data_IF_275420776972
#
_entry.id   IF_275420776972
#
_cell.length_a   1.000
_cell.length_b   1.000
_cell.length_c   1.000
_cell.angle_alpha   90.00
_cell.angle_beta   90.00
_cell.angle_gamma   90.00
#
_symmetry.space_group_name_H-M   'P 1'
#
loop_
_entity.id
_entity.type
_entity.pdbx_description
1 polymer ?
#
# COMPACT_ATOMS: atom_id res chain seq x y z
N UNK A 1 -10.35 4.44 18.21
CA UNK A 1 -10.54 3.70 16.70
C UNK A 1 -11.00 2.58 16.58
N UNK A 2 -10.84 1.80 17.94
CA UNK A 2 -11.34 0.09 17.61
C UNK A 2 -12.20 -0.34 17.13
N UNK A 3 -13.47 0.70 17.03
CA UNK A 3 -14.73 0.36 16.43
C UNK A 3 -15.20 0.92 15.51
N UNK A 4 -14.41 1.78 14.17
CA UNK A 4 -14.64 2.62 13.47
C UNK A 4 -14.25 2.31 12.14
N UNK A 5 -14.80 1.56 11.44
CA UNK A 5 -14.85 0.78 9.76
C UNK A 5 -15.07 1.82 8.80
N UNK A 6 -14.88 3.04 9.53
CA UNK A 6 -15.17 4.19 7.96
C UNK A 6 -14.19 5.45 8.59
N UNK A 7 -13.12 6.06 8.47
CA UNK A 7 -12.69 7.56 8.61
C UNK A 7 -12.89 8.44 7.96
N UNK A 8 -13.74 8.98 8.08
CA UNK A 8 -14.10 10.53 7.29
C UNK A 8 -13.19 11.66 7.64
N UNK A 9 -12.50 11.66 5.97
CA UNK A 9 -11.62 12.35 5.91
C UNK A 9 -9.91 11.49 6.19
N UNK A 10 -9.12 12.66 6.11
CA UNK A 10 -7.36 12.14 5.83
C UNK A 10 -6.94 11.32 7.35
N UNK A 11 -6.57 10.26 7.10
CA UNK A 11 -5.29 9.43 8.44
C UNK A 11 -4.12 9.53 7.87
N UNK A 12 -3.40 10.52 9.35
CA UNK A 12 -1.95 10.66 9.28
C UNK A 12 -1.45 9.99 10.38
N UNK A 13 -0.28 9.26 10.18
CA UNK A 13 0.27 8.27 11.21
C UNK A 13 1.47 8.98 11.09
N UNK A 14 2.48 9.40 12.21
CA UNK A 14 4.06 10.29 11.82
C UNK A 14 4.86 10.53 13.18
N UNK A 15 6.02 9.73 13.09
CA UNK A 15 6.65 10.65 14.28
C UNK A 15 6.62 9.46 15.34
N UNK A 16 6.08 8.12 15.67
CA UNK A 16 5.98 7.67 16.53
C UNK A 16 7.21 6.51 16.25
N UNK A 17 7.50 6.64 17.77
CA UNK A 17 8.59 5.52 18.14
C UNK A 17 8.07 4.15 18.95
N UNK A 18 6.35 4.67 18.48
CA UNK A 18 5.27 3.25 19.43
C UNK A 18 4.57 2.67 18.28
N UNK A 19 4.70 1.32 18.51
CA UNK A 19 3.96 0.31 16.99
C UNK A 19 2.56 0.59 17.83
N UNK A 20 2.07 0.99 16.19
CA UNK A 20 0.40 1.42 16.27
C UNK A 20 -0.34 0.56 16.31
N UNK A 21 -0.94 0.67 17.52
CA UNK A 21 -2.34 -0.18 17.53
C UNK A 21 -2.81 -0.86 16.14
N UNK A 22 -3.29 -2.07 16.17
CA UNK A 22 -4.09 -2.48 15.24
C UNK A 22 -5.43 -2.32 15.25
N UNK A 23 -5.66 -1.20 13.90
CA UNK A 23 -7.44 -1.13 13.57
C UNK A 23 -8.07 -2.54 12.87
N UNK A 24 -8.33 -3.71 13.40
CA UNK A 24 -9.22 -4.33 12.22
C UNK A 24 -10.27 -4.08 11.74
N UNK A 25 -10.88 -3.42 12.70
CA UNK A 25 -12.13 -2.60 11.79
C UNK A 25 -12.25 -1.66 10.75
N UNK A 26 -10.85 -1.19 10.55
CA UNK A 26 -11.45 -0.13 9.78
C UNK A 26 -11.44 -0.54 8.43
N UNK A 27 -12.13 -0.20 7.32
CA UNK A 27 -12.32 -0.83 6.08
C UNK A 27 -12.21 0.43 5.11
N UNK A 28 -12.18 1.38 5.28
CA UNK A 28 -12.82 2.64 4.55
C UNK A 28 -11.35 3.56 5.15
N UNK A 29 -11.28 4.62 4.29
CA UNK A 29 -10.95 5.83 4.53
C UNK A 29 -11.07 6.99 3.47
N UNK A 30 -11.86 7.91 3.31
CA UNK A 30 -12.32 8.59 2.49
C UNK A 30 -11.53 10.09 2.07
N UNK A 31 -10.82 10.30 2.89
CA UNK A 31 -9.76 11.25 2.35
C UNK A 31 -8.38 10.46 1.50
N UNK A 32 -7.29 10.69 1.67
CA UNK A 32 -5.95 9.76 2.04
C UNK A 32 -5.77 9.40 2.99
N UNK A 33 -4.33 8.75 3.15
CA UNK A 33 -3.40 7.69 4.20
C UNK A 33 -2.47 8.50 3.84
N UNK A 34 -1.18 8.60 4.84
CA UNK A 34 -0.47 8.97 5.19
C UNK A 34 0.09 8.85 5.93
N UNK A 35 1.50 7.66 5.91
CA UNK A 35 3.35 7.30 6.92
C UNK A 35 4.30 8.01 6.44
N UNK A 36 4.59 8.80 7.07
CA UNK A 36 6.05 9.45 7.49
C UNK A 36 6.50 9.45 8.22
N UNK A 37 7.78 8.59 8.62
CA UNK A 37 8.98 8.34 9.89
C UNK A 37 8.07 7.72 11.00
N UNK A 38 7.39 6.33 10.90
CA UNK A 38 7.44 5.60 11.51
C UNK A 38 8.19 3.97 12.06
N UNK A 39 8.58 3.97 13.02
CA UNK A 39 9.77 3.28 13.76
C UNK A 39 9.03 2.25 13.78
N UNK A 40 9.29 0.50 13.82
CA UNK A 40 9.25 -0.22 14.41
C UNK A 40 7.78 -1.08 13.84
N UNK A 41 7.47 -0.35 12.42
CA UNK A 41 6.33 -1.10 11.25
C UNK A 41 7.01 -1.35 10.03
N UNK A 42 7.49 -3.08 9.94
CA UNK A 42 7.77 -3.56 8.36
C UNK A 42 6.30 -3.99 7.65
N UNK A 43 5.53 -4.45 8.34
CA UNK A 43 4.11 -4.85 7.91
C UNK A 43 2.88 -3.90 7.85
N UNK A 44 2.47 -3.06 6.82
CA UNK A 44 1.23 -2.02 6.99
C UNK A 44 -0.24 -2.81 7.42
N UNK A 45 -0.35 -4.36 7.35
CA UNK A 45 -1.27 -5.35 7.78
C UNK A 45 -1.30 -5.57 9.59
N UNK A 46 -0.51 -5.04 9.63
CA UNK A 46 -0.31 -5.04 11.58
C UNK A 46 -1.26 -4.22 12.06
N UNK A 47 -1.12 -3.21 11.29
CA UNK A 47 -2.00 -1.78 11.03
C UNK A 47 -3.53 -2.05 10.79
N UNK A 48 -3.29 -2.25 9.67
CA UNK A 48 -4.47 -2.10 8.70
C UNK A 48 -4.93 -2.96 7.88
N UNK A 49 -5.25 -4.14 8.47
CA UNK A 49 -5.93 -5.85 7.79
C UNK A 49 -6.90 -5.74 7.19
N UNK A 50 -7.30 -5.24 7.17
CA UNK A 50 -8.95 -5.47 6.50
C UNK A 50 -9.42 -4.04 5.59
N UNK A 51 -8.35 -3.03 6.05
CA UNK A 51 -8.51 -1.54 4.73
C UNK A 51 -8.89 -2.03 3.48
N UNK A 52 -9.97 -1.88 2.88
CA UNK A 52 -10.44 -2.04 1.68
C UNK A 52 -10.25 -0.67 0.83
N UNK A 53 -10.68 0.55 0.94
CA UNK A 53 -11.02 1.58 0.34
C UNK A 53 -10.34 2.64 0.92
N UNK A 54 -9.81 2.79 -0.14
CA UNK A 54 -9.12 4.52 -0.05
C UNK A 54 -9.64 5.40 -0.94
N UNK A 55 -10.99 6.37 -0.60
CA UNK A 55 -11.83 7.58 -1.43
C UNK A 55 -10.65 8.19 -2.39
N UNK A 56 -9.97 9.11 -1.64
CA UNK A 56 -9.11 9.88 -2.15
C UNK A 56 -9.98 11.55 -2.30
N UNK A 57 -10.99 11.64 -2.01
CA UNK A 57 -11.52 12.59 -1.80
C UNK A 57 -11.04 14.09 -1.34
N UNK A 58 -10.05 14.04 -0.43
CA UNK A 58 -8.75 15.08 -0.29
C UNK A 58 -7.80 13.91 -0.81
N UNK A 59 -6.64 14.75 -1.18
CA UNK A 59 -5.41 14.40 -1.26
C UNK A 59 -4.10 14.76 -0.92
N UNK A 60 -3.06 14.64 -0.77
CA UNK A 60 -1.96 14.52 -0.41
C UNK A 60 -1.20 15.38 -1.53
N UNK A 61 -1.12 16.37 -1.72
CA UNK A 61 -0.84 16.69 -3.30
C UNK A 61 -1.72 16.30 -4.12
N UNK A 62 -1.47 15.27 -5.04
CA UNK A 62 -2.03 14.70 -6.00
C UNK A 62 -2.33 13.05 -5.51
N UNK A 63 -2.06 12.34 -4.30
CA UNK A 63 -1.57 11.24 -3.83
C UNK A 63 -2.55 11.02 -2.91
N UNK A 64 -3.50 9.99 -2.90
CA UNK A 64 -4.47 9.49 -2.06
C UNK A 64 -3.39 8.29 -0.88
N UNK A 65 -2.70 7.73 -1.20
CA UNK A 65 -1.74 7.04 -0.56
C UNK A 65 0.08 7.48 -0.70
N UNK A 66 0.32 8.24 0.42
CA UNK A 66 1.86 7.84 0.92
C UNK A 66 2.78 7.51 1.85
N UNK A 67 3.19 6.89 1.49
CA UNK A 67 4.38 5.94 2.17
C UNK A 67 5.53 6.60 1.98
N UNK A 68 6.43 7.73 3.14
CA UNK A 68 7.28 8.03 3.33
C UNK A 68 8.47 7.75 4.34
N UNK A 69 9.67 7.80 4.06
CA UNK A 69 10.79 7.60 4.96
C UNK A 69 10.01 6.37 5.81
N UNK A 70 9.85 5.60 5.64
CA UNK A 70 9.52 4.22 7.11
C UNK A 70 10.82 3.53 6.72
N UNK A 71 11.65 3.82 7.11
CA UNK A 71 13.23 2.64 7.61
C UNK A 71 12.74 1.64 7.58
N UNK A 72 11.84 1.02 8.46
CA UNK A 72 11.77 -0.87 9.01
C UNK A 72 10.70 -1.13 8.09
N UNK A 73 10.21 -0.27 7.27
CA UNK A 73 8.82 -1.23 6.17
C UNK A 73 10.02 -2.21 5.51
N UNK A 74 9.08 -3.63 4.53
CA UNK A 74 9.72 -4.55 4.03
C UNK A 74 8.68 -4.41 3.17
N UNK A 75 7.58 -4.69 3.68
CA UNK A 75 6.34 -4.46 2.30
C UNK A 75 5.75 -3.58 3.08
N UNK A 76 4.26 -3.20 1.70
CA UNK A 76 3.34 -2.36 1.84
C UNK A 76 2.23 -3.50 2.44
N UNK A 77 2.12 -4.57 2.38
CA UNK A 77 1.45 -5.56 2.99
C UNK A 77 -0.11 -5.32 3.63
N UNK A 78 -1.04 -4.59 2.23
CA UNK A 78 -2.01 -4.42 2.50
C UNK A 78 -3.15 -5.60 1.45
N UNK A 79 -3.40 -6.69 2.29
CA UNK A 79 -3.97 -7.99 1.65
C UNK A 79 -5.31 -7.46 1.07
N UNK A 80 -6.18 -6.41 1.76
CA UNK A 80 -7.65 -5.82 1.95
C UNK A 80 -7.70 -4.95 0.88
N UNK A 81 -7.27 -4.29 0.74
CA UNK A 81 -6.87 -3.31 -0.10
C UNK A 81 -7.27 -3.77 -1.58
N UNK A 82 -8.68 -2.93 -2.25
CA UNK A 82 -9.52 -3.55 -3.29
C UNK A 82 -9.00 -2.10 -4.48
N UNK A 83 -9.21 -0.57 -3.94
CA UNK A 83 -9.78 0.30 -4.74
C UNK A 83 -9.19 1.55 -4.10
N UNK A 84 -8.06 2.32 -4.67
CA UNK A 84 -7.83 3.42 -4.42
C UNK A 84 -8.85 4.29 -5.73
N UNK A 85 -9.83 5.23 -5.48
CA UNK A 85 -10.92 5.78 -6.41
C UNK A 85 -10.18 6.97 -7.02
N UNK A 86 -9.92 7.68 -5.89
CA UNK A 86 -9.39 9.18 -7.37
C UNK A 86 -7.42 8.89 -6.16
N UNK A 87 -7.02 10.27 -7.11
CA UNK A 87 -5.34 10.22 -6.46
C UNK A 87 -4.53 9.29 -7.17
N UNK A 88 -3.00 9.18 -6.80
CA UNK A 88 -1.84 8.61 -7.20
C UNK A 88 -1.67 8.04 -5.98
N UNK A 89 -0.67 7.62 -5.80
CA UNK A 89 0.42 6.68 -4.93
C UNK A 89 1.84 7.24 -5.14
N UNK A 90 2.36 7.48 -3.84
CA UNK A 90 3.42 7.85 -3.55
C UNK A 90 4.41 6.92 -2.46
N UNK A 91 5.43 6.56 -3.05
CA UNK A 91 6.01 5.42 -1.99
C UNK A 91 7.62 5.69 -2.18
N UNK A 92 8.28 6.13 -1.08
CA UNK A 92 9.73 6.79 -1.44
C UNK A 92 10.59 7.39 -0.28
N UNK A 93 11.69 6.79 -0.39
CA UNK A 93 12.52 6.48 0.39
C UNK A 93 12.88 6.05 1.61
N UNK A 94 11.97 4.12 1.17
CA UNK A 94 11.77 3.60 2.03
C UNK A 94 13.28 2.24 2.65
N UNK A 95 13.97 2.05 2.55
CA UNK A 95 15.37 1.60 2.43
C UNK A 95 15.28 0.40 2.41
N UNK A 96 14.45 -0.60 3.18
CA UNK A 96 13.88 -1.92 3.48
C UNK A 96 13.19 -2.48 2.14
N UNK A 97 12.08 -1.55 1.81
CA UNK A 97 11.17 -1.86 1.31
C UNK A 97 11.05 -2.81 0.02
N UNK A 98 10.62 -3.99 -0.02
CA UNK A 98 10.32 -4.82 -1.18
C UNK A 98 8.80 -4.94 -2.08
N UNK A 99 8.80 -5.82 -2.87
CA UNK A 99 7.50 -6.03 -3.46
C UNK A 99 6.51 -5.27 -3.97
N UNK A 100 7.39 -3.63 -4.15
CA UNK A 100 6.48 -2.60 -4.56
C UNK A 100 6.01 -3.31 -6.57
N UNK A 101 6.43 -3.60 -6.97
CA UNK A 101 6.86 -4.34 -8.27
C UNK A 101 5.86 -5.40 -8.47
N UNK A 102 5.37 -6.04 -7.53
CA UNK A 102 4.77 -7.26 -7.44
C UNK A 102 2.98 -6.80 -7.24
N UNK A 103 3.05 -5.56 -7.19
CA UNK A 103 1.61 -4.98 -6.96
C UNK A 103 1.48 -4.12 -8.31
N UNK A 104 0.33 -4.51 -8.81
CA UNK A 104 -0.36 -3.72 -9.73
C UNK A 104 -1.23 -2.79 -9.65
N UNK A 105 -0.94 -1.67 -9.34
CA UNK A 105 -1.03 -0.32 -8.73
C UNK A 105 -2.22 0.16 -10.05
N UNK A 106 -1.82 0.17 -10.91
CA UNK A 106 -2.79 0.11 -12.13
C UNK A 106 -4.56 -0.25 -11.95
N UNK A 107 -4.20 -1.70 -11.38
CA UNK A 107 -5.36 -2.19 -10.86
C UNK A 107 -6.84 -1.75 -9.83
N UNK A 108 -5.57 -1.37 -9.17
CA UNK A 108 -6.44 -0.29 -7.61
C UNK A 108 -6.33 0.53 -7.93
N UNK A 109 -5.91 1.27 -8.42
CA UNK A 109 -6.30 2.79 -8.73
C UNK A 109 -7.40 3.15 -10.10
N UNK A 110 -8.29 3.96 -10.30
CA UNK A 110 -10.37 3.48 -11.14
C UNK A 110 -9.53 4.78 -11.97
N UNK A 111 -8.35 5.72 -11.44
CA UNK A 111 -7.84 6.90 -12.55
C UNK A 111 -6.98 6.51 -13.43
N UNK A 112 -7.32 6.16 -14.53
CA UNK A 112 -6.35 6.18 -15.89
C UNK A 112 -4.84 7.29 -15.47
N UNK A 113 -5.19 8.46 -15.01
CA UNK A 113 -4.34 9.53 -14.98
C UNK A 113 -3.33 9.27 -13.50
N UNK A 114 -4.08 8.41 -12.80
CA UNK A 114 -3.28 8.13 -11.49
C UNK A 114 -1.34 8.33 -11.81
N UNK A 115 -0.76 9.23 -10.75
CA UNK A 115 0.45 9.60 -10.73
C UNK A 115 1.09 8.20 -9.71
N UNK A 116 2.02 7.76 -10.58
CA UNK A 116 2.50 6.97 -8.72
C UNK A 116 4.22 7.16 -9.13
N UNK A 117 4.63 7.41 -8.29
CA UNK A 117 6.18 8.13 -7.87
C UNK A 117 6.76 6.77 -6.88
N UNK A 118 7.39 6.40 -7.37
CA UNK A 118 8.39 5.03 -6.68
C UNK A 118 9.61 5.69 -6.28
N UNK A 119 10.70 6.21 -6.01
CA UNK A 119 11.73 6.25 -6.02
C UNK A 119 12.56 6.29 -4.85
N UNK A 120 13.69 5.91 -4.79
CA UNK A 120 14.42 5.43 -3.43
C UNK A 120 13.96 4.64 -2.66
N UNK A 121 13.31 3.66 -3.05
CA UNK A 121 13.70 2.66 -2.39
C UNK A 121 14.33 1.23 -2.53
N UNK A 122 14.44 0.43 -1.62
CA UNK A 122 15.08 -0.59 -1.42
C UNK A 122 15.44 -1.15 -3.17
N UNK A 123 16.53 -1.43 -3.95
CA UNK A 123 16.72 -1.59 -5.38
C UNK A 123 16.08 -2.99 -5.15
N UNK A 124 15.34 -3.22 -6.41
CA UNK A 124 14.01 -4.23 -6.60
C UNK A 124 15.44 -5.65 -6.69
N UNK A 125 16.25 -5.81 -7.26
CA UNK A 125 17.32 -6.53 -7.48
C UNK A 125 18.12 -7.35 -6.76
N UNK A 126 17.82 -6.46 -4.76
CA UNK A 126 18.25 -6.73 -3.79
C UNK A 126 17.15 -7.65 -3.14
N UNK A 127 16.03 -7.68 -3.69
CA UNK A 127 14.48 -8.02 -3.21
C UNK A 127 14.49 -9.28 -3.55
N UNK A 128 14.02 -10.26 -2.82
CA UNK A 128 13.85 -11.68 -3.42
C UNK A 128 12.29 -12.01 -3.95
N UNK A 129 11.32 -10.91 -4.02
CA UNK A 129 10.25 -10.41 -4.17
C UNK A 129 9.21 -11.82 -4.98
N UNK A 130 9.10 -13.14 -4.38
CA UNK A 130 8.85 -14.31 -4.18
C UNK A 130 7.26 -14.41 -4.15
N UNK A 131 6.37 -14.24 -4.82
CA UNK A 131 4.85 -14.17 -4.53
C UNK A 131 4.65 -15.84 -4.64
N UNK A 132 3.37 -16.07 -3.70
CA UNK A 132 3.06 -17.38 -3.77
C UNK A 132 2.74 -17.86 -4.96
N UNK A 133 2.87 -18.96 -5.47
CA UNK A 133 2.49 -19.75 -6.64
C UNK A 133 0.90 -19.82 -7.25
N UNK A 134 0.12 -19.66 -6.28
CA UNK A 134 -1.21 -19.47 -6.81
C UNK A 134 -1.69 -18.08 -7.23
N UNK A 135 -0.91 -16.98 -6.75
CA UNK A 135 -0.95 -16.04 -7.11
C UNK A 135 -1.41 -15.37 -8.82
N UNK A 136 -2.68 -14.85 -8.94
CA UNK A 136 -2.72 -14.36 -10.54
C UNK A 136 -1.20 -13.50 -11.33
N UNK A 137 -1.14 -13.74 -12.15
CA UNK A 137 -0.19 -13.16 -13.10
C UNK A 137 -1.37 -12.11 -14.06
N UNK A 138 -0.52 -11.01 -14.12
CA UNK A 138 -1.25 -9.72 -14.88
C UNK A 138 0.95 -9.26 -15.95
N UNK A 139 0.19 -9.47 -17.05
CA UNK A 139 1.12 -8.53 -18.13
C UNK A 139 1.48 -7.23 -17.88
N UNK A 140 2.76 -7.24 -17.12
CA UNK A 140 3.69 -6.15 -16.96
C UNK A 140 4.91 -5.68 -17.86
N UNK A 141 5.21 -4.69 -18.53
CA UNK A 141 6.42 -4.84 -19.47
C UNK A 141 6.58 -5.99 -20.21
N UNK A 142 5.75 -6.34 -20.62
CA UNK A 142 5.55 -7.50 -21.73
C UNK A 142 5.72 -9.00 -20.92
N UNK A 143 5.73 -9.22 -19.69
CA UNK A 143 5.89 -10.44 -19.14
C UNK A 143 4.59 -10.55 -18.33
N UNK A 144 4.27 -12.26 -17.90
CA UNK A 144 3.69 -12.52 -16.82
C UNK A 144 3.59 -12.18 -15.69
N UNK A 145 3.87 -11.57 -14.61
CA UNK A 145 4.16 -11.51 -13.32
C UNK A 145 3.04 -11.63 -12.49
N UNK A 146 3.37 -12.75 -11.62
CA UNK A 146 2.82 -13.30 -10.13
C UNK A 146 2.26 -11.61 -9.35
N UNK A 147 1.55 -11.77 -8.61
CA UNK A 147 0.77 -10.27 -7.89
C UNK A 147 0.88 -10.90 -6.49
N UNK A 148 1.38 -10.29 -5.78
CA UNK A 148 1.66 -10.34 -4.48
C UNK A 148 2.06 -8.99 -3.62
N UNK A 149 0.84 -8.67 -2.35
CA UNK A 149 1.86 -7.52 -1.80
C UNK A 149 2.99 -8.48 -0.50
N UNK A 150 3.25 -9.38 -0.52
CA UNK A 150 4.22 -10.24 -0.15
C UNK A 150 4.35 -11.87 -0.51
N UNK A 151 4.79 -12.39 0.56
CA UNK A 151 5.58 -13.55 0.52
C UNK A 151 4.27 -14.66 0.43
N UNK A 152 3.75 -13.83 1.69
CA UNK A 152 2.28 -14.57 1.70
C UNK A 152 0.93 -14.37 1.29
N UNK A 153 0.52 -13.51 0.52
CA UNK A 153 -0.37 -12.67 0.53
C UNK A 153 -0.65 -12.26 -1.14
N UNK A 154 -1.31 -12.95 -1.71
CA UNK A 154 -1.78 -12.46 -2.66
C UNK A 154 -2.88 -10.87 -3.20
N UNK A 155 -2.54 -10.25 -4.25
CA UNK A 155 -2.93 -9.39 -4.95
C UNK A 155 -4.63 -9.80 -5.37
N UNK A 156 -5.67 -9.15 -4.97
CA UNK A 156 -6.82 -9.88 -4.90
C UNK A 156 -7.61 -8.82 -6.26
N UNK A 157 -8.54 -9.16 -6.79
CA UNK A 157 -9.71 -8.34 -7.82
C UNK A 157 -8.75 -7.52 -8.67
N UNK A 158 -7.94 -8.75 -9.13
CA UNK A 158 -7.40 -8.51 -10.75
C UNK A 158 -7.90 -8.49 -12.22
N UNK A 159 -9.07 -9.36 -11.71
CA UNK A 159 -10.25 -9.57 -12.88
C UNK A 159 -10.90 -8.28 -13.39
N UNK A 160 -11.47 -7.78 -14.63
CA UNK A 160 -12.62 -7.22 -14.68
C UNK A 160 -13.16 -8.60 -15.81
#
# INVERSE_FOLDING_TARGET
LEDCAVIEGNLKIYLFDFEPNSLPNLLEITGYLLLYRVSNLDNLSNVFPNLTVIRGQELMYNYALVVYEMSDLEDIGLPSLRVIKHGGVRIEKNMNLCYVSTVDWYKLTLNSKADFFFKNNKFEAECVNKCPENCVKTKMDNENKSRCWNADSCQKNLGK
#
